data_IF_647103743364
#
_entry.id   IF_647103743364
#
_cell.length_a   1.000
_cell.length_b   1.000
_cell.length_c   1.000
_cell.angle_alpha   90.00
_cell.angle_beta   90.00
_cell.angle_gamma   90.00
#
_symmetry.space_group_name_H-M   'P 1'
#
loop_
_entity.id
_entity.type
_entity.pdbx_description
1 polymer ?
#
# COMPACT_ATOMS: atom_id res chain seq x y z
N UNK A 1 -4.99 -18.12 17.14
CA UNK A 1 -4.28 -17.48 15.67
C UNK A 1 -4.48 -18.62 14.34
N UNK A 2 -4.90 -18.32 13.53
CA UNK A 2 -5.58 -19.05 12.35
C UNK A 2 -3.94 -19.43 11.51
N UNK A 3 -2.96 -19.37 11.84
CA UNK A 3 -2.10 -19.40 10.98
C UNK A 3 -2.09 -19.26 9.65
N UNK A 4 -2.80 -18.27 9.14
CA UNK A 4 -2.67 -17.57 7.70
C UNK A 4 -2.22 -16.53 7.86
N UNK A 5 -1.86 -15.95 6.28
CA UNK A 5 -1.63 -14.66 6.19
C UNK A 5 -2.98 -13.87 6.22
N UNK A 6 -2.49 -12.81 6.68
CA UNK A 6 -3.55 -11.37 6.57
C UNK A 6 -3.27 -10.42 5.61
N UNK A 7 -4.36 -9.76 4.86
CA UNK A 7 -3.68 -8.68 4.16
C UNK A 7 -5.33 -7.90 4.65
N UNK A 8 -4.75 -6.19 4.73
CA UNK A 8 -5.60 -4.95 5.07
C UNK A 8 -6.04 -4.81 3.51
N UNK A 9 -7.45 -5.55 3.00
CA UNK A 9 -7.47 -5.19 1.71
C UNK A 9 -7.84 -4.14 0.89
N UNK A 10 -9.04 -3.71 1.85
CA UNK A 10 -9.31 -2.16 1.46
C UNK A 10 -9.05 -0.85 2.88
N UNK A 11 -9.15 -0.05 3.07
CA UNK A 11 -8.91 0.70 3.62
C UNK A 11 -8.60 2.03 3.08
N UNK A 12 -9.57 3.31 3.62
CA UNK A 12 -9.36 4.77 3.49
C UNK A 12 -10.38 5.26 4.50
N UNK A 13 -9.81 6.87 3.93
CA UNK A 13 -10.73 7.75 5.03
C UNK A 13 -11.17 9.29 4.48
N UNK A 14 -12.37 9.16 4.15
CA UNK A 14 -12.96 10.58 3.74
C UNK A 14 -11.97 11.95 3.21
N UNK A 15 -11.23 12.21 4.73
CA UNK A 15 -10.56 13.21 4.46
C UNK A 15 -9.01 13.03 3.97
N UNK A 16 -8.96 12.20 3.67
CA UNK A 16 -7.36 11.62 2.59
C UNK A 16 -6.32 12.32 3.26
N UNK A 17 -6.14 11.90 4.72
CA UNK A 17 -5.72 12.29 5.50
C UNK A 17 -4.47 11.71 5.60
N UNK A 18 -2.92 11.81 5.16
CA UNK A 18 -1.67 11.62 4.86
C UNK A 18 -0.78 10.92 6.27
N UNK A 19 -1.61 11.77 7.21
CA UNK A 19 -0.76 11.01 8.37
C UNK A 19 -1.84 10.08 8.80
N UNK A 20 -2.70 9.57 8.73
CA UNK A 20 -3.67 8.32 9.06
C UNK A 20 -3.07 7.20 8.07
N UNK A 21 -3.09 7.53 6.61
CA UNK A 21 -2.80 6.30 5.78
C UNK A 21 -1.08 6.21 5.93
N UNK A 22 0.13 7.32 6.57
CA UNK A 22 1.08 6.83 7.22
C UNK A 22 1.12 5.97 8.57
N UNK A 23 0.54 6.11 9.05
CA UNK A 23 0.35 5.55 10.37
C UNK A 23 -0.35 4.09 10.18
N UNK A 24 -0.80 3.64 9.51
CA UNK A 24 -1.33 2.34 8.76
C UNK A 24 -0.68 1.57 7.83
N UNK A 25 -0.13 2.18 6.72
CA UNK A 25 1.39 1.37 6.49
C UNK A 25 2.52 0.94 7.24
N UNK A 26 2.71 2.30 8.39
CA UNK A 26 3.50 1.42 9.31
C UNK A 26 3.51 0.79 10.43
N UNK A 27 1.86 0.31 10.73
CA UNK A 27 1.86 -0.17 11.19
C UNK A 27 1.40 -1.87 10.70
N UNK A 28 0.99 -1.91 9.70
CA UNK A 28 0.93 -3.41 8.80
C UNK A 28 2.19 -3.61 8.19
N UNK A 29 3.53 -2.92 7.66
CA UNK A 29 4.78 -3.18 7.65
C UNK A 29 5.16 -4.06 8.77
N UNK A 30 5.34 -3.22 10.14
CA UNK A 30 5.58 -3.67 11.38
C UNK A 30 5.18 -4.98 11.63
N UNK A 31 4.08 -5.35 11.35
CA UNK A 31 3.77 -6.71 11.00
C UNK A 31 3.92 -7.47 10.36
N UNK A 32 4.71 -7.21 9.44
CA UNK A 32 5.33 -8.30 8.38
C UNK A 32 3.62 -8.52 7.48
N UNK A 33 2.79 -8.36 7.30
CA UNK A 33 1.60 -7.95 6.82
C UNK A 33 1.28 -7.44 5.37
N UNK A 34 0.54 -7.68 4.33
CA UNK A 34 0.11 -6.84 3.36
C UNK A 34 -0.97 -6.05 3.41
N UNK A 35 -0.79 -4.71 2.79
CA UNK A 35 -1.94 -4.06 2.60
C UNK A 35 -2.33 -3.43 1.15
N UNK A 36 -3.89 -2.93 0.67
CA UNK A 36 -4.25 -2.43 -0.25
C UNK A 36 -5.37 -1.40 -0.06
N UNK A 37 -5.04 -0.33 -0.23
CA UNK A 37 -5.72 1.14 -0.48
C UNK A 37 -7.35 1.03 -1.15
N UNK A 38 -8.39 1.70 -0.58
CA UNK A 38 -9.46 1.81 -1.44
C UNK A 38 -9.23 3.39 -2.01
N UNK A 39 -9.20 4.07 -2.82
CA UNK A 39 -9.09 3.54 -4.77
C UNK A 39 -8.44 3.81 -5.06
N UNK A 40 -7.87 3.40 -5.95
CA UNK A 40 -6.92 4.36 -7.19
C UNK A 40 -7.77 4.88 -8.16
N UNK A 41 -7.29 6.22 -8.15
CA UNK A 41 -8.10 6.70 -9.54
C UNK A 41 -6.90 7.22 -10.75
N UNK A 42 -7.40 7.28 -11.85
CA UNK A 42 -6.81 8.02 -12.93
C UNK A 42 -6.85 9.34 -12.97
N UNK A 43 -6.94 10.21 -12.79
CA UNK A 43 -7.62 11.95 -12.60
C UNK A 43 -7.69 12.24 -14.56
N UNK A 44 -6.94 11.98 -15.70
CA UNK A 44 -7.45 12.44 -16.59
C UNK A 44 -8.19 11.77 -17.44
N UNK A 45 -8.29 10.02 -16.82
CA UNK A 45 -9.46 9.67 -17.40
C UNK A 45 -10.98 9.46 -17.15
N UNK A 46 -11.28 10.47 -15.64
CA UNK A 46 -12.22 10.97 -14.84
C UNK A 46 -12.75 9.58 -14.20
N UNK A 47 -11.80 9.11 -13.70
CA UNK A 47 -11.84 8.04 -12.87
C UNK A 47 -13.29 8.11 -11.43
N UNK A 48 -13.87 7.06 -11.54
CA UNK A 48 -14.97 7.23 -10.13
C UNK A 48 -14.23 8.09 -8.89
N UNK A 49 -15.03 8.87 -8.59
CA UNK A 49 -14.79 9.33 -6.91
C UNK A 49 -15.90 9.18 -5.82
N UNK A 50 -15.62 8.45 -5.18
CA UNK A 50 -16.55 7.69 -3.81
C UNK A 50 -16.22 8.29 -2.62
N UNK A 51 -15.38 9.38 -2.88
CA UNK A 51 -14.67 10.35 -1.52
C UNK A 51 -13.29 9.69 -1.15
N UNK A 52 -13.60 8.56 -1.54
CA UNK A 52 -11.94 7.75 -1.33
C UNK A 52 -10.81 7.34 -1.89
N UNK A 53 -11.72 8.02 -3.63
CA UNK A 53 -10.43 7.52 -4.57
C UNK A 53 -8.88 8.40 -4.54
N UNK A 54 -7.86 8.08 -4.46
CA UNK A 54 -6.30 8.81 -4.47
C UNK A 54 -5.83 8.37 -5.81
N UNK A 55 -6.01 9.91 -6.37
CA UNK A 55 -5.75 10.36 -7.63
C UNK A 55 -4.42 9.97 -7.83
N UNK A 56 -3.89 9.35 -8.70
CA UNK A 56 -2.47 9.06 -9.63
C UNK A 56 -1.25 10.70 -9.18
N UNK A 57 -2.38 12.12 -9.43
CA UNK A 57 -1.98 13.32 -9.31
C UNK A 57 -1.63 13.70 -8.11
N UNK A 58 -2.43 13.45 -7.17
CA UNK A 58 -3.17 13.68 -5.49
C UNK A 58 -1.41 13.82 -4.95
N UNK A 59 -1.09 14.74 -3.62
CA UNK A 59 -0.46 14.90 -3.32
C UNK A 59 0.04 13.53 -1.48
N UNK A 60 -1.04 12.54 -1.82
CA UNK A 60 -1.55 11.72 -0.88
C UNK A 60 -0.28 10.63 -1.67
N UNK A 61 -0.74 10.55 -3.05
CA UNK A 61 -0.63 9.50 -3.45
C UNK A 61 0.77 9.26 -3.80
N UNK A 62 1.44 10.51 -4.14
CA UNK A 62 2.97 10.75 -4.32
C UNK A 62 3.79 10.78 -2.50
N UNK A 63 3.31 11.35 -2.09
CA UNK A 63 4.13 11.82 -0.39
C UNK A 63 3.87 10.57 -0.07
N UNK A 64 2.56 9.62 -0.24
CA UNK A 64 2.37 8.83 0.95
C UNK A 64 2.27 7.14 0.46
N UNK A 65 1.38 6.84 -0.76
CA UNK A 65 1.30 5.79 -1.00
C UNK A 65 2.24 5.27 -1.76
N UNK A 66 2.94 5.91 -2.47
CA UNK A 66 4.46 5.44 -3.67
C UNK A 66 5.51 5.42 -2.54
N UNK A 67 5.66 5.85 -1.30
CA UNK A 67 6.67 5.83 -0.66
C UNK A 67 6.50 4.64 0.15
N UNK A 68 5.55 4.57 0.78
CA UNK A 68 4.97 3.27 1.60
C UNK A 68 5.11 2.02 0.29
N UNK A 69 4.84 1.97 -0.76
CA UNK A 69 4.49 0.93 -1.55
C UNK A 69 6.14 0.57 -2.08
N UNK A 70 7.18 1.48 -2.06
CA UNK A 70 8.57 1.29 -1.91
C UNK A 70 9.15 0.61 -0.90
N UNK A 71 8.59 1.08 0.13
CA UNK A 71 8.66 -0.12 1.78
C UNK A 71 8.56 -0.93 1.67
N UNK A 72 7.07 -1.74 1.41
CA UNK A 72 6.72 -2.92 1.06
C UNK A 72 7.38 -3.61 0.41
N UNK A 73 8.11 -2.97 -0.51
CA UNK A 73 8.92 -3.82 -2.06
C UNK A 73 9.89 -5.06 -1.26
N UNK A 74 10.68 -3.72 -0.42
CA UNK A 74 11.94 -3.99 0.17
C UNK A 74 11.51 -5.29 1.09
N UNK A 75 10.01 -5.51 1.52
CA UNK A 75 10.06 -6.94 2.09
C UNK A 75 10.34 -8.14 1.44
N UNK A 76 10.46 -7.95 -0.08
CA UNK A 76 10.54 -9.09 -0.86
C UNK A 76 11.90 -9.75 -1.18
N UNK A 77 12.93 -8.56 -0.61
CA UNK A 77 14.07 -8.96 -0.93
C UNK A 77 15.28 -9.54 0.55
N UNK A 78 14.88 -11.12 0.19
CA UNK A 78 16.41 -12.10 0.93
C UNK A 78 15.31 -13.65 0.32
N UNK A 79 14.77 -14.23 -1.17
CA UNK A 79 15.18 -15.00 -1.23
C UNK A 79 16.86 -15.36 -1.34
N UNK A 80 17.26 -16.41 -0.81
CA UNK A 80 18.15 -16.94 -1.30
C UNK A 80 18.37 -17.82 -2.27
N UNK A 81 18.74 -17.43 -3.76
CA UNK A 81 18.92 -18.35 -4.99
C UNK A 81 20.14 -18.74 -4.62
N UNK A 82 19.90 -20.21 -4.40
CA UNK A 82 21.27 -21.07 -3.91
C UNK A 82 20.73 -21.65 -5.31
N UNK A 83 21.98 -21.01 -5.84
CA UNK A 83 22.04 -21.65 -7.27
C UNK A 83 23.23 -23.75 -7.28
N UNK A 84 22.30 -23.71 -7.59
CA UNK A 84 22.49 -25.34 -8.06
C UNK A 84 23.47 -25.10 -9.43
N UNK A 85 24.72 -25.35 -8.91
CA UNK A 85 25.28 -25.58 -10.30
C UNK A 85 25.17 -27.26 -10.84
N UNK A 86 24.59 -27.37 -11.95
CA UNK A 86 25.00 -28.56 -12.79
C UNK A 86 26.31 -28.80 -13.42
#
# INVERSE_FOLDING_TARGET
KANKPVVLEEYGVKTLDSDSYLAWSDQVYTSKSNMQYWQFGIKSLGAPDDGYTIFDEGELFSGVIVPAASKFASLGGSASISSKTS
#
